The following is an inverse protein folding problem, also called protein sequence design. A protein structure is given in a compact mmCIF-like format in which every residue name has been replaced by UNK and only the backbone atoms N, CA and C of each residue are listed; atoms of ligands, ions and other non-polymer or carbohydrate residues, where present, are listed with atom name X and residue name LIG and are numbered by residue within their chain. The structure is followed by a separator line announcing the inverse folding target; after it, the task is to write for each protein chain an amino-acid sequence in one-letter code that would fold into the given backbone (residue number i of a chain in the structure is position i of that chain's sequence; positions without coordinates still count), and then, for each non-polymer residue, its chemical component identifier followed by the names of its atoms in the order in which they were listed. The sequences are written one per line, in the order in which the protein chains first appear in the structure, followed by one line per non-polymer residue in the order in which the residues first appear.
data_IF_484981926297
#
_entry.id   IF_484981926297
#
_cell.length_a   1.000
_cell.length_b   1.000
_cell.length_c   1.000
_cell.angle_alpha   90.00
_cell.angle_beta   90.00
_cell.angle_gamma   90.00
#
_symmetry.space_group_name_H-M   'P 1'
#
loop_
_entity.id
_entity.type
_entity.pdbx_description
1 polymer ?
#
# COMPACT_ATOMS: atom_id res chain seq x y z
N UNK A 1 80.80 -25.75 -19.74
CA UNK A 1 81.04 -25.52 -20.66
C UNK A 1 80.04 -25.20 -22.16
N UNK A 2 79.89 -24.50 -22.94
CA UNK A 2 79.49 -24.27 -24.26
C UNK A 2 78.00 -24.88 -24.75
N UNK A 3 77.45 -24.16 -24.84
CA UNK A 3 77.13 -23.90 -26.56
C UNK A 3 77.28 -25.27 -27.78
N UNK A 4 76.69 -25.36 -27.82
CA UNK A 4 75.63 -24.73 -28.84
C UNK A 4 74.71 -26.17 -29.41
N UNK A 5 73.48 -25.94 -30.09
CA UNK A 5 72.79 -26.08 -31.68
C UNK A 5 71.58 -26.44 -31.44
N UNK A 6 70.18 -26.02 -31.74
CA UNK A 6 69.65 -26.37 -33.24
C UNK A 6 68.50 -26.72 -32.87
N UNK A 7 67.73 -25.57 -34.06
CA UNK A 7 66.46 -25.39 -34.31
C UNK A 7 65.27 -26.60 -34.27
N UNK A 8 64.33 -26.68 -33.81
CA UNK A 8 63.16 -26.89 -34.13
C UNK A 8 61.63 -26.69 -33.74
N UNK A 9 60.78 -26.01 -33.90
CA UNK A 9 59.63 -25.89 -33.53
C UNK A 9 58.83 -25.78 -32.15
N UNK A 10 58.33 -24.72 -31.76
CA UNK A 10 57.15 -24.63 -31.39
C UNK A 10 56.62 -23.00 -31.13
N UNK A 11 55.85 -22.30 -31.73
CA UNK A 11 55.30 -21.65 -31.62
C UNK A 11 54.78 -21.17 -30.55
N UNK A 12 55.52 -19.92 -29.69
CA UNK A 12 54.73 -19.20 -28.41
C UNK A 12 55.07 -17.81 -28.64
N UNK A 13 54.75 -16.60 -28.23
CA UNK A 13 54.52 -15.27 -27.38
C UNK A 13 54.37 -13.97 -28.47
N UNK A 14 52.73 -13.96 -27.96
CA UNK A 14 53.13 -12.25 -27.81
C UNK A 14 53.11 -11.08 -28.03
N UNK A 15 52.50 -9.79 -28.60
CA UNK A 15 52.89 -8.59 -28.01
C UNK A 15 54.17 -7.71 -29.58
N UNK A 16 53.83 -6.63 -30.01
CA UNK A 16 54.34 -5.75 -30.39
C UNK A 16 53.37 -4.56 -29.78
N UNK A 17 54.01 -3.84 -28.97
CA UNK A 17 53.89 -3.17 -28.42
C UNK A 17 54.71 -1.72 -29.63
N UNK A 18 53.83 -0.68 -29.48
CA UNK A 18 54.75 0.23 -30.61
C UNK A 18 54.17 1.51 -29.55
N UNK A 19 56.00 2.14 -28.99
CA UNK A 19 56.09 3.35 -28.70
C UNK A 19 55.98 4.67 -29.56
N UNK A 20 55.51 5.79 -28.73
CA UNK A 20 54.88 6.84 -29.39
C UNK A 20 56.02 7.74 -29.86
N UNK A 21 54.92 8.60 -30.90
CA UNK A 21 55.83 9.62 -30.92
C UNK A 21 54.95 11.20 -30.56
N UNK A 22 55.60 11.91 -29.59
CA UNK A 22 54.93 12.87 -28.95
C UNK A 22 54.32 14.15 -29.93
N UNK A 23 53.23 14.35 -29.17
CA UNK A 23 52.57 15.90 -29.39
C UNK A 23 50.94 15.92 -30.30
N UNK A 24 49.83 16.54 -29.77
CA UNK A 24 49.46 17.56 -28.67
C UNK A 24 47.75 17.16 -29.00
N UNK A 25 47.79 17.81 -27.12
CA UNK A 25 46.58 18.24 -26.76
C UNK A 25 45.08 17.12 -26.87
N UNK A 26 44.80 17.00 -25.55
CA UNK A 26 44.04 17.31 -24.61
C UNK A 26 42.67 16.93 -23.99
N UNK A 27 42.23 16.99 -23.22
CA UNK A 27 41.24 15.46 -22.01
C UNK A 27 40.01 15.45 -22.19
N UNK A 28 39.71 14.73 -22.78
CA UNK A 28 38.00 14.59 -22.60
C UNK A 28 37.71 12.65 -22.44
N UNK A 29 37.66 12.14 -21.31
CA UNK A 29 36.87 11.31 -20.57
C UNK A 29 36.15 10.76 -21.54
N UNK A 30 36.32 9.29 -21.84
CA UNK A 30 35.43 8.35 -22.42
C UNK A 30 33.96 8.34 -22.00
N UNK A 31 33.33 9.68 -21.65
CA UNK A 31 32.27 9.07 -21.47
C UNK A 31 31.60 8.06 -22.46
N UNK A 32 30.94 6.63 -21.82
CA UNK A 32 30.09 5.60 -22.37
C UNK A 32 28.88 6.64 -23.28
N UNK A 33 28.73 7.35 -23.88
CA UNK A 33 27.40 7.88 -24.71
C UNK A 33 26.89 6.83 -25.68
N UNK A 34 26.27 5.81 -24.84
CA UNK A 34 25.81 5.02 -25.64
C UNK A 34 24.64 5.80 -26.66
N UNK A 35 25.68 5.40 -27.47
CA UNK A 35 25.48 6.37 -28.77
C UNK A 35 23.95 5.53 -29.18
N UNK A 36 22.90 6.35 -29.18
CA UNK A 36 21.78 5.86 -29.66
C UNK A 36 21.70 6.00 -31.43
N UNK A 37 22.11 4.25 -31.68
CA UNK A 37 22.18 4.32 -33.26
C UNK A 37 20.76 4.26 -33.79
N UNK A 38 20.52 5.49 -34.67
CA UNK A 38 19.13 5.95 -34.97
C UNK A 38 19.27 5.24 -36.42
N UNK A 39 19.09 3.66 -36.32
CA UNK A 39 18.50 2.92 -37.78
C UNK A 39 17.67 3.92 -38.55
N UNK A 40 17.98 4.34 -39.82
CA UNK A 40 17.55 5.41 -39.93
C UNK A 40 16.39 4.86 -41.15
N UNK A 41 15.75 3.33 -40.79
CA UNK A 41 14.68 2.99 -40.99
C UNK A 41 13.86 1.73 -39.58
N UNK A 42 13.36 3.43 -38.76
CA UNK A 42 12.64 2.74 -37.67
C UNK A 42 11.18 1.77 -38.39
N UNK A 43 11.06 2.15 -39.75
CA UNK A 43 9.84 2.02 -40.49
C UNK A 43 10.11 0.71 -41.21
N UNK A 44 8.77 -0.15 -40.72
CA UNK A 44 9.38 -1.58 -41.38
C UNK A 44 9.02 -1.72 -42.85
N UNK A 45 9.92 -2.26 -43.89
CA UNK A 45 10.04 -1.71 -45.06
C UNK A 45 8.43 -2.34 -46.00
N UNK A 46 7.85 -3.08 -45.37
CA UNK A 46 7.00 -4.44 -46.15
C UNK A 46 5.82 -3.70 -46.55
N UNK A 47 5.46 -3.41 -47.66
CA UNK A 47 4.36 -2.50 -48.35
C UNK A 47 2.71 -2.78 -47.41
N UNK A 48 2.89 -3.82 -47.12
CA UNK A 48 1.56 -4.07 -46.03
C UNK A 48 1.46 -2.67 -44.88
N UNK A 49 2.27 -2.18 -44.83
CA UNK A 49 2.69 -1.40 -43.28
C UNK A 49 2.67 0.19 -43.86
N UNK A 50 2.45 0.46 -45.22
CA UNK A 50 2.33 1.68 -45.59
C UNK A 50 1.40 2.46 -45.38
N UNK A 51 0.20 2.17 -45.14
CA UNK A 51 -0.92 2.90 -44.32
C UNK A 51 -0.61 3.44 -43.10
N UNK A 52 -0.05 2.65 -41.96
CA UNK A 52 -0.07 2.67 -40.81
C UNK A 52 1.58 3.85 -40.46
N UNK A 53 2.59 3.40 -41.67
CA UNK A 53 3.77 4.79 -42.06
C UNK A 53 2.76 5.60 -42.18
N UNK A 54 1.69 5.80 -43.07
CA UNK A 54 1.40 7.16 -43.19
C UNK A 54 0.65 7.88 -42.03
N UNK A 55 -0.02 7.48 -40.95
CA UNK A 55 -0.52 7.52 -39.90
C UNK A 55 0.72 8.13 -38.92
N UNK A 56 0.34 9.30 -38.55
CA UNK A 56 1.49 10.27 -37.96
C UNK A 56 1.23 10.18 -36.29
N UNK A 57 -0.48 9.80 -36.09
CA UNK A 57 -1.13 9.88 -34.55
C UNK A 57 -2.14 8.69 -35.02
N UNK A 58 -1.76 7.36 -33.83
CA UNK A 58 -3.02 6.78 -32.86
C UNK A 58 -3.29 7.08 -32.41
N UNK A 59 -4.54 6.88 -32.18
CA UNK A 59 -5.39 7.11 -31.29
C UNK A 59 -5.50 5.53 -30.47
N UNK A 60 -5.00 5.63 -29.07
CA UNK A 60 -5.12 4.42 -28.62
C UNK A 60 -6.20 4.77 -27.28
N UNK A 61 -7.15 3.61 -27.32
CA UNK A 61 -8.53 3.75 -26.18
C UNK A 61 -7.52 3.62 -25.14
N UNK A 62 -7.64 4.63 -24.14
CA UNK A 62 -6.77 4.69 -22.98
C UNK A 62 -8.20 3.91 -21.98
N UNK A 63 -7.73 2.89 -21.19
CA UNK A 63 -8.31 2.15 -20.03
C UNK A 63 -9.07 3.22 -19.27
N UNK A 64 -9.96 3.64 -18.92
CA UNK A 64 -10.74 4.11 -18.02
C UNK A 64 -9.85 4.01 -16.21
N UNK A 65 -9.11 4.87 -15.96
CA UNK A 65 -8.67 4.23 -14.09
C UNK A 65 -9.61 4.81 -13.28
N UNK A 66 -10.58 4.97 -13.88
CA UNK A 66 -11.30 5.42 -12.39
C UNK A 66 -12.43 4.33 -11.90
N UNK A 67 -12.72 3.35 -13.05
CA UNK A 67 -13.44 2.00 -12.81
C UNK A 67 -12.82 1.25 -12.27
N UNK A 68 -13.12 0.47 -11.07
CA UNK A 68 -12.77 -0.24 -10.47
C UNK A 68 -13.49 -1.61 -10.65
N UNK A 69 -12.72 -2.68 -11.07
CA UNK A 69 -12.10 -4.04 -11.96
C UNK A 69 -13.25 -4.77 -10.93
N UNK A 70 -14.10 -4.55 -9.82
CA UNK A 70 -14.89 -5.16 -9.54
C UNK A 70 -16.51 -4.80 -9.64
N UNK A 71 -16.86 -3.63 -9.61
CA UNK A 71 -17.78 -3.29 -9.90
C UNK A 71 -18.16 -3.70 -11.77
N UNK A 72 -17.15 -4.31 -12.58
CA UNK A 72 -17.58 -4.36 -13.98
C UNK A 72 -17.65 -5.55 -14.25
N UNK A 73 -19.29 -6.02 -15.15
CA UNK A 73 -19.58 -7.31 -15.22
C UNK A 73 -18.95 -8.23 -15.95
N UNK A 74 -18.88 -9.61 -15.46
CA UNK A 74 -17.88 -9.93 -16.19
C UNK A 74 -17.99 -10.00 -17.50
N UNK A 75 -18.92 -10.44 -18.29
CA UNK A 75 -19.34 -9.90 -19.45
C UNK A 75 -18.15 -8.83 -20.65
N UNK A 76 -18.28 -7.90 -19.70
CA UNK A 76 -18.01 -6.62 -20.39
C UNK A 76 -16.41 -6.99 -19.69
N UNK A 77 -15.93 -7.10 -19.12
CA UNK A 77 -14.86 -7.79 -18.59
C UNK A 77 -14.18 -8.36 -19.68
N UNK A 78 -14.74 -9.59 -20.48
CA UNK A 78 -14.47 -10.79 -21.08
C UNK A 78 -14.30 -10.65 -22.79
N UNK A 79 -15.18 -9.44 -22.86
CA UNK A 79 -15.08 -8.86 -24.00
C UNK A 79 -14.04 -7.74 -24.09
N UNK A 80 -13.68 -6.77 -23.25
CA UNK A 80 -12.37 -6.22 -22.90
C UNK A 80 -10.88 -6.83 -23.26
N UNK A 81 -11.21 -7.89 -22.59
CA UNK A 81 -9.98 -9.04 -22.76
C UNK A 81 -10.41 -9.96 -24.36
N UNK A 82 -11.18 -9.89 -24.83
CA UNK A 82 -10.93 -9.85 -26.17
C UNK A 82 -10.72 -9.36 -27.28
N UNK A 83 -11.10 -8.07 -26.85
CA UNK A 83 -10.83 -6.78 -27.95
C UNK A 83 -9.24 -6.27 -27.37
N UNK A 84 -8.48 -6.80 -25.89
CA UNK A 84 -7.53 -6.93 -25.99
C UNK A 84 -6.42 -8.07 -26.36
N UNK A 85 -7.11 -9.10 -26.84
CA UNK A 85 -6.25 -10.32 -27.12
C UNK A 85 -5.75 -11.37 -25.89
N UNK A 86 -5.91 -10.91 -24.88
CA UNK A 86 -5.99 -11.03 -23.85
C UNK A 86 -6.63 -12.55 -23.12
N UNK A 87 -5.67 -13.32 -23.07
CA UNK A 87 -6.39 -14.79 -22.90
C UNK A 87 -7.10 -14.60 -20.50
N UNK A 88 -8.05 -15.11 -20.37
CA UNK A 88 -7.86 -14.70 -19.12
C UNK A 88 -6.81 -16.22 -18.25
N UNK A 89 -5.85 -15.45 -17.39
CA UNK A 89 -5.10 -16.16 -17.21
C UNK A 89 -5.69 -17.55 -15.77
N UNK A 90 -5.16 -18.78 -16.54
CA UNK A 90 -5.48 -19.74 -15.92
C UNK A 90 -4.79 -20.32 -14.48
N UNK A 91 -5.90 -20.06 -13.61
CA UNK A 91 -4.85 -20.36 -12.16
C UNK A 91 -4.34 -21.64 -12.03
N UNK A 92 -2.83 -21.44 -12.34
CA UNK A 92 -2.11 -22.60 -11.77
C UNK A 92 -1.23 -22.18 -10.75
N UNK A 93 -2.43 -22.54 -9.63
CA UNK A 93 -1.65 -22.54 -8.40
C UNK A 93 -0.50 -23.55 -7.87
N UNK A 94 0.84 -23.71 -8.11
CA UNK A 94 1.73 -24.41 -7.78
C UNK A 94 2.24 -24.29 -6.38
N UNK A 95 2.34 -22.93 -5.91
CA UNK A 95 2.75 -22.66 -4.30
C UNK A 95 1.70 -21.61 -4.14
N UNK A 96 1.64 -21.94 -3.04
CA UNK A 96 0.40 -20.55 -2.43
C UNK A 96 1.31 -19.87 -1.79
N UNK A 97 0.47 -18.41 -1.73
CA UNK A 97 0.68 -17.43 -1.68
C UNK A 97 1.14 -17.03 0.33
N UNK A 98 2.40 -17.17 0.77
CA UNK A 98 2.41 -16.86 1.71
C UNK A 98 1.47 -15.48 2.16
N UNK A 99 1.30 -15.47 3.65
CA UNK A 99 0.39 -14.20 3.64
C UNK A 99 0.62 -14.05 5.52
N UNK A 100 1.77 -12.61 5.47
CA UNK A 100 2.49 -12.12 6.52
C UNK A 100 1.45 -11.57 7.54
N UNK A 101 0.28 -11.18 6.76
CA UNK A 101 -0.10 -10.19 7.80
C UNK A 101 -1.73 -9.98 7.26
N UNK A 102 -2.84 -9.55 7.90
CA UNK A 102 -4.19 -9.42 7.43
C UNK A 102 -4.70 -8.48 6.83
N UNK A 103 -5.60 -7.89 5.94
CA UNK A 103 -6.44 -7.46 5.18
C UNK A 103 -6.84 -5.94 5.37
N UNK A 104 -6.83 -6.12 6.97
CA UNK A 104 -7.46 -5.16 7.92
C UNK A 104 -7.95 -5.79 9.56
N UNK A 105 -8.65 -4.31 10.31
CA UNK A 105 -8.99 -5.04 11.50
C UNK A 105 -9.75 -5.81 11.51
N UNK A 106 -10.07 -6.40 12.53
CA UNK A 106 -11.27 -7.72 13.02
C UNK A 106 -11.69 -6.96 14.30
N UNK A 107 -13.24 -6.71 13.94
CA UNK A 107 -13.84 -6.12 14.92
C UNK A 107 -13.12 -4.83 15.50
N UNK A 108 -13.22 -3.75 14.74
CA UNK A 108 -12.49 -2.52 15.18
C UNK A 108 -12.62 -1.91 16.47
N UNK A 109 -12.08 -1.45 17.29
CA UNK A 109 -12.09 -1.08 18.64
C UNK A 109 -13.48 0.25 18.35
N UNK A 110 -14.23 0.43 19.04
CA UNK A 110 -14.96 1.78 19.13
C UNK A 110 -14.93 2.05 20.11
N UNK A 111 -14.02 3.48 20.39
CA UNK A 111 -14.10 4.30 21.40
C UNK A 111 -14.96 4.64 22.24
N UNK A 112 -15.63 4.95 23.33
CA UNK A 112 -16.51 5.25 23.84
C UNK A 112 -16.73 7.06 23.44
N UNK A 113 -17.75 7.62 23.58
CA UNK A 113 -17.76 9.18 23.31
C UNK A 113 -17.31 9.75 24.50
N UNK A 114 -16.42 10.72 24.96
CA UNK A 114 -16.08 11.33 25.77
C UNK A 114 -14.72 10.75 26.30
N UNK A 115 -14.03 9.58 25.64
CA UNK A 115 -12.95 8.95 26.12
C UNK A 115 -11.46 10.59 26.42
N UNK A 116 -11.88 11.72 26.13
CA UNK A 116 -11.34 13.15 26.59
C UNK A 116 -12.00 14.11 27.51
N UNK A 117 -13.36 13.57 27.42
CA UNK A 117 -14.49 14.59 28.46
C UNK A 117 -15.31 13.66 28.98
N UNK A 118 -15.15 13.56 30.35
CA UNK A 118 -16.15 12.52 30.89
C UNK A 118 -17.19 12.78 30.65
N UNK A 119 -17.95 12.16 30.26
CA UNK A 119 -19.45 11.90 29.53
C UNK A 119 -20.44 11.60 31.04
N UNK A 120 -21.48 12.50 30.82
CA UNK A 120 -22.50 12.12 32.11
C UNK A 120 -23.46 11.22 31.76
N UNK A 121 -24.09 10.23 31.95
CA UNK A 121 -24.83 9.40 32.42
C UNK A 121 -26.21 8.87 31.32
N UNK A 122 -25.99 8.82 30.12
CA UNK A 122 -27.29 8.73 29.25
C UNK A 122 -27.46 7.39 28.57
N UNK A 123 -28.97 7.00 28.60
CA UNK A 123 -29.52 6.19 28.25
C UNK A 123 -28.86 5.22 27.22
N UNK A 124 -28.23 6.02 26.03
CA UNK A 124 -27.15 5.34 24.69
C UNK A 124 -26.00 5.10 25.45
N UNK A 125 -24.76 5.39 26.62
CA UNK A 125 -23.95 4.99 27.56
C UNK A 125 -24.20 3.93 27.44
N UNK A 126 -25.42 3.16 28.47
CA UNK A 126 -25.52 1.96 29.41
C UNK A 126 -25.62 0.74 27.90
N UNK A 127 -26.00 1.04 26.89
CA UNK A 127 -25.77 -0.05 25.27
C UNK A 127 -24.78 -0.40 25.28
N UNK A 128 -23.65 1.08 25.00
CA UNK A 128 -22.48 0.90 24.78
C UNK A 128 -21.29 0.42 25.82
N UNK A 129 -21.88 0.61 27.10
CA UNK A 129 -21.16 -0.70 28.30
C UNK A 129 -21.64 -1.56 28.07
N UNK A 130 -23.21 -1.76 28.22
CA UNK A 130 -23.19 -3.67 27.60
C UNK A 130 -22.23 -4.29 26.86
N UNK A 131 -22.10 -3.81 25.33
CA UNK A 131 -21.39 -4.20 24.02
C UNK A 131 -19.77 -3.93 24.46
N UNK A 132 -19.52 -3.22 25.71
CA UNK A 132 -18.17 -3.08 25.50
C UNK A 132 -17.42 -4.41 26.86
N UNK A 133 -18.97 -5.03 27.65
CA UNK A 133 -18.15 -5.82 28.42
C UNK A 133 -18.42 -7.12 27.25
N UNK A 134 -19.09 -7.49 26.70
CA UNK A 134 -19.25 -9.02 25.46
C UNK A 134 -17.74 -8.13 24.38
N UNK A 135 -17.66 -7.41 24.41
CA UNK A 135 -16.15 -7.38 23.37
C UNK A 135 -15.17 -7.27 24.46
N UNK A 136 -15.08 -7.54 25.76
CA UNK A 136 -14.24 -7.42 26.84
C UNK A 136 -14.29 -8.89 27.14
N UNK A 137 -15.20 -9.92 26.95
CA UNK A 137 -14.91 -11.11 27.08
C UNK A 137 -14.00 -12.49 26.44
N UNK A 138 -14.54 -11.29 25.53
CA UNK A 138 -14.00 -11.92 23.73
C UNK A 138 -12.52 -11.62 23.97
N UNK A 139 -12.38 -10.39 24.39
CA UNK A 139 -10.73 -9.79 24.50
C UNK A 139 -9.82 -10.72 24.99
N UNK A 140 -10.51 -11.13 26.47
CA UNK A 140 -9.71 -11.47 27.61
C UNK A 140 -9.64 -13.72 26.83
N UNK A 141 -10.84 -13.88 25.88
CA UNK A 141 -10.49 -14.66 25.55
C UNK A 141 -9.29 -14.81 24.73
N UNK A 142 -9.56 -14.21 23.90
CA UNK A 142 -7.98 -13.65 22.98
C UNK A 142 -6.45 -13.60 23.55
N UNK A 143 -6.51 -12.86 24.62
CA UNK A 143 -5.25 -12.84 25.50
C UNK A 143 -5.09 -14.67 25.98
N UNK A 144 -6.27 -15.05 26.32
CA UNK A 144 -5.59 -16.19 26.78
C UNK A 144 -5.32 -17.15 25.80
N UNK A 145 -5.66 -17.37 24.54
CA UNK A 145 -4.74 -17.56 22.97
C UNK A 145 -3.72 -17.13 22.69
N UNK A 146 -3.56 -16.21 23.06
CA UNK A 146 -2.07 -15.58 22.50
C UNK A 146 -1.07 -15.89 23.65
N UNK A 147 -1.62 -16.16 25.05
CA UNK A 147 -0.55 -16.47 26.41
C UNK A 147 -0.97 -17.81 26.28
N UNK A 148 -1.34 -19.13 25.15
CA UNK A 148 -1.19 -20.51 25.14
C UNK A 148 0.03 -20.36 23.77
N UNK A 149 0.36 -19.63 22.65
CA UNK A 149 1.59 -19.91 21.78
C UNK A 149 2.54 -18.60 22.56
N UNK A 150 2.75 -18.02 22.94
CA UNK A 150 3.79 -17.46 23.31
C UNK A 150 3.86 -17.14 25.10
N UNK A 151 3.89 -17.78 25.89
CA UNK A 151 4.48 -17.94 27.78
C UNK A 151 4.64 -16.48 28.31
N UNK A 152 5.39 -15.95 27.38
CA UNK A 152 5.95 -14.86 28.02
C UNK A 152 5.26 -13.67 27.93
N UNK A 153 3.89 -13.45 27.32
CA UNK A 153 3.28 -12.50 26.65
C UNK A 153 2.36 -11.92 28.01
N UNK A 154 2.96 -10.67 28.43
CA UNK A 154 2.16 -10.07 29.05
C UNK A 154 1.46 -8.46 28.67
N UNK A 155 0.48 -8.56 29.45
CA UNK A 155 -0.31 -7.14 28.26
C UNK A 155 0.10 -6.13 29.37
N UNK A 156 1.07 -5.36 30.24
CA UNK A 156 1.30 -4.56 30.56
C UNK A 156 2.83 -4.06 30.17
N UNK A 157 3.46 -5.40 29.87
CA UNK A 157 4.96 -5.16 29.68
C UNK A 157 4.82 -5.03 28.26
N UNK A 158 3.54 -5.69 27.16
CA UNK A 158 3.31 -5.23 25.76
C UNK A 158 2.74 -3.85 25.42
N UNK A 159 2.15 -2.78 26.65
CA UNK A 159 2.02 -1.52 26.47
C UNK A 159 3.16 -0.92 25.81
N UNK A 160 4.02 -0.82 26.82
CA UNK A 160 5.79 -0.67 26.75
C UNK A 160 6.18 -0.50 25.24
N UNK A 161 6.22 -2.56 25.20
CA UNK A 161 7.01 -2.87 23.91
C UNK A 161 6.34 -1.88 22.82
N UNK A 162 4.98 -1.49 22.43
CA UNK A 162 4.14 -1.21 21.64
C UNK A 162 4.50 0.22 21.31
N UNK A 163 4.42 1.18 22.58
CA UNK A 163 5.24 2.25 22.24
C UNK A 163 6.67 2.35 21.84
N UNK A 164 7.49 1.52 22.16
CA UNK A 164 8.66 1.53 21.43
C UNK A 164 8.74 1.34 19.73
N UNK A 165 8.04 0.32 19.60
CA UNK A 165 7.26 -0.42 18.39
C UNK A 165 7.11 1.28 17.57
N UNK A 166 5.89 1.48 18.21
CA UNK A 166 5.36 3.00 17.49
C UNK A 166 6.64 4.38 16.70
N UNK A 167 7.36 4.43 18.36
CA UNK A 167 8.25 5.42 18.27
C UNK A 167 9.37 4.81 17.24
N UNK A 168 9.72 3.35 17.08
CA UNK A 168 10.91 3.33 16.06
C UNK A 168 10.17 3.30 14.09
N UNK A 169 8.99 2.89 14.38
CA UNK A 169 8.39 3.24 13.36
C UNK A 169 8.16 4.78 12.47
N UNK A 170 7.97 5.47 13.53
CA UNK A 170 7.92 7.27 13.12
C UNK A 170 9.49 8.00 13.09
N UNK A 171 10.13 7.52 13.32
CA UNK A 171 11.87 7.69 13.27
C UNK A 171 12.22 7.12 11.83
N UNK A 172 11.90 6.02 11.68
CA UNK A 172 12.28 4.88 10.13
C UNK A 172 11.92 5.73 8.99
N UNK A 173 10.01 6.02 9.34
CA UNK A 173 9.65 6.89 8.69
C UNK A 173 10.06 8.13 8.37
N UNK A 174 10.34 8.97 9.13
CA UNK A 174 11.18 10.37 9.38
C UNK A 174 12.69 10.34 8.49
N UNK A 175 13.13 9.07 8.71
CA UNK A 175 14.89 8.73 7.81
C UNK A 175 14.48 7.77 6.56
N UNK A 176 13.05 7.72 6.45
CA UNK A 176 12.72 6.97 4.86
C UNK A 176 13.74 6.02 4.76
N UNK A 177 13.78 4.61 5.74
CA UNK A 177 14.57 3.64 5.41
C UNK A 177 13.62 2.62 4.77
N UNK A 178 13.95 2.52 3.73
CA UNK A 178 12.56 1.72 3.05
C UNK A 178 12.72 0.17 3.42
N UNK A 179 14.10 -0.31 3.92
CA UNK A 179 14.04 -1.86 4.28
C UNK A 179 13.62 -1.96 5.77
N UNK A 180 14.55 -1.32 6.65
CA UNK A 180 14.44 -1.31 8.30
C UNK A 180 12.48 -0.89 8.51
N UNK A 181 12.00 -0.12 7.80
CA UNK A 181 10.50 0.00 8.27
C UNK A 181 9.35 -1.28 7.96
N UNK A 182 9.64 -2.06 6.98
CA UNK A 182 9.41 -3.04 6.73
C UNK A 182 9.70 -3.76 8.33
N UNK A 183 10.30 -4.23 8.66
CA UNK A 183 10.26 -5.11 9.99
C UNK A 183 9.30 -4.79 11.14
N UNK A 184 9.37 -3.16 11.15
CA UNK A 184 8.40 -2.69 12.25
C UNK A 184 7.11 -2.44 11.90
N UNK A 185 6.71 -2.89 10.52
CA UNK A 185 5.23 -2.06 10.01
C UNK A 185 4.89 -3.52 9.25
N UNK A 186 3.70 -3.31 9.33
CA UNK A 186 2.86 -4.79 8.43
C UNK A 186 2.94 -4.09 7.11
N UNK A 187 2.90 -5.04 6.31
CA UNK A 187 2.43 -4.80 4.37
C UNK A 187 1.54 -3.84 4.41
N UNK A 188 0.24 -4.13 4.84
CA UNK A 188 -0.78 -3.18 5.27
C UNK A 188 -0.85 -1.97 5.53
N UNK A 189 -0.32 -1.67 6.56
CA UNK A 189 0.31 -0.16 6.87
C UNK A 189 1.27 0.37 5.99
N UNK A 190 1.99 -0.36 5.47
CA UNK A 190 3.41 0.19 5.02
C UNK A 190 2.67 1.60 3.74
N UNK A 191 1.94 0.86 2.60
CA UNK A 191 1.53 1.87 2.32
C UNK A 191 0.35 3.03 2.32
N UNK A 192 0.01 3.27 3.56
CA UNK A 192 -0.96 4.22 4.06
C UNK A 192 0.34 5.15 4.66
N UNK A 193 1.12 4.41 5.45
CA UNK A 193 2.26 5.17 5.87
C UNK A 193 3.39 6.03 4.81
N UNK A 194 3.89 5.29 3.88
CA UNK A 194 4.41 5.75 3.11
C UNK A 194 4.28 6.59 1.70
N UNK A 195 2.55 6.99 1.74
CA UNK A 195 1.65 7.45 1.18
C UNK A 195 2.16 9.16 1.26
N UNK A 196 2.55 9.77 0.02
CA UNK A 196 3.03 10.71 -0.57
C UNK A 196 4.36 11.56 0.53
N UNK A 197 5.05 10.59 1.04
CA UNK A 197 5.76 11.01 1.68
C UNK A 197 7.64 11.49 1.28
N UNK A 198 7.05 10.62 -0.22
CA UNK A 198 8.56 10.91 -1.18
C UNK A 198 9.18 12.08 -1.04
N UNK A 199 8.77 12.72 -1.95
CA UNK A 199 8.74 14.91 -1.56
C UNK A 199 8.74 15.23 -0.83
N UNK A 200 8.31 14.65 0.57
CA UNK A 200 8.53 15.94 2.03
C UNK A 200 9.14 15.71 2.77
N UNK A 201 9.74 16.46 3.69
CA UNK A 201 10.50 15.65 4.84
C UNK A 201 9.86 16.47 5.92
N UNK A 202 9.80 15.57 7.06
CA UNK A 202 9.27 15.12 8.41
C UNK A 202 10.41 15.17 9.50
N UNK A 203 9.71 16.32 10.30
CA UNK A 203 10.37 16.16 11.44
C UNK A 203 9.50 15.33 12.58
N UNK A 204 9.39 14.83 12.90
CA UNK A 204 8.38 13.82 14.36
C UNK A 204 9.32 13.42 15.22
N UNK A 205 8.67 14.13 16.56
CA UNK A 205 9.54 13.51 17.64
C UNK A 205 8.63 13.27 18.89
N UNK A 206 8.99 12.22 19.36
CA UNK A 206 8.15 12.15 20.70
C UNK A 206 8.86 12.85 22.00
N UNK A 207 7.73 13.17 22.91
CA UNK A 207 8.31 14.05 24.00
C UNK A 207 8.08 13.03 25.18
N UNK A 208 6.86 12.68 25.44
CA UNK A 208 6.79 12.28 26.53
C UNK A 208 5.10 11.73 26.50
N UNK A 209 4.89 10.54 27.26
CA UNK A 209 3.53 10.07 27.51
C UNK A 209 2.63 10.64 28.76
N UNK A 210 1.32 11.24 28.36
CA UNK A 210 0.95 12.09 29.53
C UNK A 210 0.40 10.86 30.08
N UNK A 211 -0.55 9.76 29.33
CA UNK A 211 -1.13 8.87 30.16
C UNK A 211 0.04 7.59 30.06
N UNK A 212 -0.32 6.78 30.89
CA UNK A 212 0.51 5.05 30.41
C UNK A 212 0.00 4.33 28.80
N UNK A 213 0.47 3.76 28.06
CA UNK A 213 0.06 3.29 27.20
C UNK A 213 -1.00 2.12 28.02
N UNK A 214 -2.07 1.90 27.32
CA UNK A 214 -2.96 0.47 27.80
C UNK A 214 -3.61 -0.06 26.27
N UNK A 215 -3.42 -1.36 27.08
CA UNK A 215 -4.23 -2.29 26.02
C UNK A 215 -5.74 -2.51 26.36
N UNK A 216 -6.20 -2.35 25.25
CA UNK A 216 -7.76 -1.96 25.20
C UNK A 216 -8.77 -2.91 24.86
N UNK A 217 -8.15 -3.52 23.25
CA UNK A 217 -9.09 -4.68 22.53
C UNK A 217 -7.47 -5.44 22.51
N UNK A 218 -8.02 -6.68 22.36
CA UNK A 218 -7.36 -7.92 21.81
C UNK A 218 -8.42 -8.99 20.79
N UNK A 219 -7.96 -9.52 19.56
CA UNK A 219 -8.51 -10.27 18.90
C UNK A 219 -7.22 -11.45 18.55
N UNK A 220 -7.88 -12.45 18.04
CA UNK A 220 -7.01 -13.73 17.70
C UNK A 220 -7.97 -13.79 16.59
N UNK A 221 -7.59 -13.96 15.17
CA UNK A 221 -8.70 -15.22 14.03
C UNK A 221 -8.00 -16.10 13.30
N UNK A 222 -8.18 -16.98 12.66
CA UNK A 222 -7.84 -17.97 11.99
C UNK A 222 -7.98 -17.54 10.65
N UNK A 223 -6.68 -17.54 9.70
CA UNK A 223 -7.03 -17.34 8.34
C UNK A 223 -6.72 -18.26 7.04
N UNK A 224 -7.34 -18.65 6.84
CA UNK A 224 -7.84 -19.69 4.99
C UNK A 224 -7.51 -21.30 6.19
N UNK A 225 -6.52 -21.55 7.01
CA UNK A 225 -6.70 -22.78 7.73
C UNK A 225 -6.92 -22.50 9.40
N UNK A 226 -7.45 -23.28 10.39
CA UNK A 226 -6.77 -22.97 11.24
C UNK A 226 -6.00 -23.02 12.17
N UNK A 227 -5.17 -23.23 11.45
CA UNK A 227 -3.48 -22.98 11.90
C UNK A 227 -2.87 -21.73 12.21
N UNK A 228 -3.12 -21.18 10.58
CA UNK A 228 -3.12 -20.02 10.68
C UNK A 228 -3.67 -19.00 11.27
N UNK A 229 -3.01 -18.14 12.36
CA UNK A 229 -3.41 -17.63 13.41
C UNK A 229 -2.73 -16.07 13.68
N UNK A 230 -3.73 -15.14 13.37
CA UNK A 230 -3.43 -13.58 13.37
C UNK A 230 -3.73 -13.20 15.02
N UNK A 231 -3.10 -12.62 15.66
CA UNK A 231 -3.29 -11.51 17.02
C UNK A 231 -3.35 -10.58 16.52
N UNK A 232 -4.15 -9.41 17.06
CA UNK A 232 -4.43 -7.92 16.89
C UNK A 232 -4.75 -7.52 18.22
N UNK A 233 -4.06 -6.46 18.81
CA UNK A 233 -4.03 -6.02 19.89
C UNK A 233 -4.01 -4.50 19.61
N UNK A 234 -4.77 -3.78 19.97
CA UNK A 234 -5.27 -2.25 20.44
C UNK A 234 -4.85 -1.50 21.30
N UNK A 235 -3.88 -0.68 21.20
CA UNK A 235 -2.93 -0.04 22.29
C UNK A 235 -3.82 1.38 22.15
N UNK A 236 -3.99 1.79 23.43
CA UNK A 236 -4.91 3.35 23.18
C UNK A 236 -3.13 4.12 24.14
N UNK A 237 -2.73 5.24 23.26
CA UNK A 237 -2.12 6.32 23.49
C UNK A 237 -2.13 7.47 23.58
N UNK A 238 -1.98 7.98 24.69
CA UNK A 238 -1.89 9.62 24.96
C UNK A 238 -0.77 10.07 24.95
N UNK A 239 -0.78 10.83 24.59
CA UNK A 239 1.07 11.25 24.34
C UNK A 239 1.26 12.28 23.80
N UNK A 240 2.11 13.19 24.08
CA UNK A 240 2.88 14.53 23.25
C UNK A 240 3.94 14.49 22.45
N UNK A 241 3.55 14.87 20.88
CA UNK A 241 4.24 14.86 19.87
C UNK A 241 4.11 16.25 19.29
N UNK A 242 5.65 16.53 18.68
CA UNK A 242 5.79 17.60 17.83
C UNK A 242 6.22 16.93 16.00
N UNK A 243 5.10 17.33 15.34
CA UNK A 243 5.42 17.42 14.08
C UNK A 243 5.77 18.46 13.02
N UNK A 244 6.17 18.66 12.28
CA UNK A 244 6.66 19.43 11.22
C UNK A 244 6.73 19.18 9.76
N UNK A 245 5.87 19.15 8.92
CA UNK A 245 6.27 18.61 7.51
C UNK A 245 6.60 19.39 6.56
N UNK A 246 7.61 19.45 5.62
CA UNK A 246 7.95 20.53 4.96
C UNK A 246 8.11 19.87 3.33
N UNK A 247 7.81 20.89 2.81
CA UNK A 247 7.39 20.68 1.26
C UNK A 247 9.35 20.35 0.57
N UNK A 248 9.05 19.82 -0.52
CA UNK A 248 10.51 19.54 -1.67
C UNK A 248 11.87 20.94 -1.28
N UNK A 249 10.89 22.20 -1.65
CA UNK A 249 11.64 23.19 -1.03
C UNK A 249 12.35 23.76 0.61
N UNK A 250 11.53 22.87 1.24
CA UNK A 250 11.86 23.28 2.79
C UNK A 250 11.10 24.27 3.00
N UNK A 251 9.63 24.21 2.35
CA UNK A 251 8.83 25.35 3.01
C UNK A 251 7.91 24.64 3.97
N UNK A 252 7.55 25.32 5.52
CA UNK A 252 6.77 24.35 6.04
C UNK A 252 5.16 24.58 5.21
N UNK A 253 4.71 23.54 5.31
CA UNK A 253 3.73 22.60 5.00
C UNK A 253 2.22 22.44 5.72
N UNK A 254 3.08 22.00 7.17
CA UNK A 254 1.57 21.72 8.26
C UNK A 254 2.63 21.72 9.39
N UNK A 255 2.01 22.17 10.43
CA UNK A 255 2.80 21.58 12.09
C UNK A 255 3.50 22.36 12.37
N UNK A 256 4.30 22.20 13.05
CA UNK A 256 5.63 23.37 14.42
C UNK A 256 6.58 22.18 14.56
N UNK A 257 7.51 22.96 14.62
CA UNK A 257 8.98 22.20 15.33
C UNK A 257 8.73 22.31 16.81
N UNK A 258 8.56 23.54 17.41
CA UNK A 258 8.66 24.13 18.47
C UNK A 258 7.18 24.08 19.34
N UNK A 259 6.24 23.96 18.74
CA UNK A 259 4.73 23.58 19.82
C UNK A 259 4.34 22.08 19.57
N UNK A 260 4.87 21.71 21.11
CA UNK A 260 3.78 20.43 21.21
C UNK A 260 2.59 20.48 21.40
N UNK A 261 1.70 18.87 20.67
CA UNK A 261 0.54 19.05 20.85
C UNK A 261 0.08 17.55 21.14
N UNK A 262 -1.08 17.32 22.14
CA UNK A 262 -1.44 16.75 22.84
C UNK A 262 -2.04 15.73 21.82
N UNK A 263 -2.03 14.19 21.78
CA UNK A 263 -2.33 13.64 20.47
C UNK A 263 -2.98 12.31 21.28
N UNK A 264 -4.73 11.75 21.24
CA UNK A 264 -5.01 10.80 21.22
C UNK A 264 -5.30 9.44 20.26
N UNK A 265 -4.59 8.46 20.35
CA UNK A 265 -4.74 6.96 19.22
C UNK A 265 -5.10 6.25 19.79
N UNK A 266 -5.43 5.18 18.74
CA UNK A 266 -5.79 3.69 19.17
C UNK A 266 -4.92 3.05 18.26
N UNK A 267 -3.98 2.69 18.67
CA UNK A 267 -2.72 2.00 17.50
C UNK A 267 -3.24 0.14 17.15
N UNK A 268 -3.13 -0.40 16.36
CA UNK A 268 -3.14 -2.11 16.26
C UNK A 268 -2.26 -2.32 16.26
N UNK A 269 -1.75 -3.24 16.81
CA UNK A 269 -0.57 -3.94 16.48
C UNK A 269 -0.76 -5.28 16.30
N UNK A 270 0.05 -6.03 15.08
CA UNK A 270 -0.34 -7.74 14.61
C UNK A 270 0.76 -8.14 14.81
N UNK A 271 0.42 -9.47 15.13
CA UNK A 271 1.69 -10.43 15.00
C UNK A 271 0.91 -12.03 15.08
N UNK A 272 1.47 -12.60 13.28
CA UNK A 272 1.27 -14.09 13.39
C UNK A 272 2.09 -15.18 14.22
N UNK A 273 0.63 -15.09 14.63
CA UNK A 273 1.49 -16.02 15.97
C UNK A 273 1.48 -17.39 15.64
N UNK A 274 1.11 -18.02 14.90
CA UNK A 274 1.64 -19.44 14.59
C UNK A 274 2.91 -19.11 13.82
N UNK A 275 3.47 -18.43 13.59
CA UNK A 275 4.78 -18.39 12.65
C UNK A 275 5.42 -18.09 13.95
N UNK A 276 6.82 -19.14 14.25
CA UNK A 276 7.84 -19.13 15.46
C UNK A 276 8.31 -17.67 15.26
N UNK A 277 8.87 -17.01 14.38
CA UNK A 277 9.38 -15.80 13.93
C UNK A 277 8.54 -15.05 13.75
N UNK A 278 7.40 -14.89 14.34
CA UNK A 278 6.66 -13.62 14.41
C UNK A 278 6.97 -12.95 15.09
N UNK A 279 6.79 -11.67 14.84
CA UNK A 279 7.10 -10.22 15.26
C UNK A 279 5.74 -9.69 15.19
N UNK A 280 5.65 -8.71 16.41
CA UNK A 280 4.51 -7.89 16.79
C UNK A 280 5.06 -7.14 15.58
N UNK A 281 3.80 -5.70 14.89
CA UNK A 281 4.06 -5.07 13.57
C UNK A 281 3.04 -4.00 13.96
N UNK A 282 3.40 -3.18 13.69
CA UNK A 282 1.98 -1.78 13.37
C UNK A 282 1.58 -2.29 11.95
N UNK A 283 -0.07 -2.04 12.49
CA UNK A 283 -1.01 -2.76 11.22
C UNK A 283 -1.89 -1.63 10.85
N UNK A 284 -2.45 -1.15 11.52
CA UNK A 284 -3.64 -0.07 11.36
C UNK A 284 -3.74 1.03 12.48
N UNK A 285 -4.04 2.18 12.18
CA UNK A 285 -4.77 3.35 13.13
C UNK A 285 -6.05 3.60 13.25
N UNK A 286 -6.66 3.42 14.10
CA UNK A 286 -8.15 3.64 14.64
C UNK A 286 -8.51 4.99 15.08
N UNK A 287 -9.24 5.51 13.66
CA UNK A 287 -9.56 6.90 14.06
C UNK A 287 -11.18 7.12 14.51
N UNK A 288 -11.52 7.50 16.06
CA UNK A 288 -12.87 7.38 16.33
C UNK A 288 -13.88 8.73 15.57
N UNK A 289 -15.16 8.35 15.15
CA UNK A 289 -15.68 9.52 14.44
C UNK A 289 -16.08 11.07 14.99
N UNK A 290 -15.80 11.10 16.40
CA UNK A 290 -16.11 12.34 17.50
C UNK A 290 -14.71 12.89 17.56
N UNK A 291 -13.39 12.37 16.89
CA UNK A 291 -12.16 12.97 17.14
C UNK A 291 -12.51 14.00 16.39
N UNK A 292 -11.89 15.62 17.08
CA UNK A 292 -11.77 16.48 16.85
C UNK A 292 -11.38 16.82 15.18
N UNK A 293 -11.23 17.44 14.50
CA UNK A 293 -11.03 17.70 13.06
C UNK A 293 -9.32 17.63 12.97
N UNK A 294 -8.05 17.24 12.55
CA UNK A 294 -6.92 18.15 12.54
C UNK A 294 -6.73 19.32 12.16
N UNK A 295 -5.68 19.86 12.24
CA UNK A 295 -5.53 21.34 12.13
C UNK A 295 -5.47 21.42 10.78
N UNK A 296 -6.07 22.67 10.14
CA UNK A 296 -5.37 22.76 8.95
C UNK A 296 -4.44 23.20 8.24
N UNK A 297 -4.30 23.04 6.99
CA UNK A 297 -3.06 23.27 6.36
C UNK A 297 -3.31 25.32 6.39
N UNK A 298 -1.82 25.68 6.39
CA UNK A 298 -1.95 27.11 6.20
C UNK A 298 -2.18 27.09 4.67
N UNK A 299 -2.51 26.85 3.69
CA UNK A 299 -2.05 26.75 2.54
C UNK A 299 -4.00 26.47 1.97
N UNK A 300 -4.48 27.53 1.53
CA UNK A 300 -5.79 27.61 0.47
C UNK A 300 -5.76 26.62 -1.03
N UNK A 301 -6.98 26.03 -1.26
CA UNK A 301 -7.08 25.52 -2.46
C UNK A 301 -8.55 25.45 -2.68
N UNK A 302 -8.53 25.25 -4.57
CA UNK A 302 -9.80 25.77 -5.00
C UNK A 302 -10.40 24.50 -5.55
N UNK A 303 -11.49 24.43 -5.51
CA UNK A 303 -12.37 23.19 -5.56
C UNK A 303 -12.34 23.18 -6.60
N UNK A 304 -12.49 22.40 -8.22
CA UNK A 304 -13.05 23.02 -9.12
C UNK A 304 -14.36 22.13 -9.24
N UNK A 305 -15.17 22.93 -9.45
CA UNK A 305 -16.64 22.23 -9.70
C UNK A 305 -16.73 21.25 -10.69
N UNK A 306 -17.09 19.88 -10.93
CA UNK A 306 -16.94 19.25 -12.16
C UNK A 306 -18.98 20.07 -13.17
N UNK A 307 -17.79 20.52 -14.25
CA UNK A 307 -18.81 20.80 -15.22
C UNK A 307 -20.04 20.45 -15.25
N UNK A 308 -21.24 21.07 -14.98
CA UNK A 308 -22.15 20.34 -14.80
C UNK A 308 -22.87 19.84 -16.47
N UNK A 309 -22.70 18.35 -16.62
CA UNK A 309 -22.97 17.68 -17.79
C UNK A 309 -24.62 18.04 -17.78
N UNK A 310 -24.68 18.89 -19.50
CA UNK A 310 -26.29 19.26 -19.70
C UNK A 310 -26.90 17.93 -19.65
N UNK A 311 -28.46 18.86 -19.11
CA UNK A 311 -29.40 17.98 -18.45
C UNK A 311 -29.60 16.88 -19.14
N UNK A 312 -29.86 17.12 -20.81
CA UNK A 312 -30.24 16.09 -21.51
C UNK A 312 -29.59 14.49 -21.79
N UNK A 313 -28.07 14.71 -21.57
CA UNK A 313 -27.28 13.50 -21.18
C UNK A 313 -27.47 12.65 -20.15
N UNK A 314 -28.00 13.30 -18.92
CA UNK A 314 -28.15 12.60 -17.89
C UNK A 314 -29.86 12.04 -17.76
N UNK A 315 -30.62 12.88 -18.85
CA UNK A 315 -31.86 11.94 -18.72
C UNK A 315 -31.76 11.17 -20.19
N UNK A 316 -31.10 11.15 -21.11
CA UNK A 316 -30.98 10.25 -21.91
C UNK A 316 -29.94 8.74 -21.66
N UNK A 317 -29.28 9.03 -20.37
CA UNK A 317 -28.75 7.71 -19.35
C UNK A 317 -29.50 7.19 -19.07
N UNK A 318 -30.49 8.00 -18.57
CA UNK A 318 -31.52 7.39 -17.37
C UNK A 318 -32.83 7.03 -18.83
N UNK A 319 -33.12 7.07 -19.47
CA UNK A 319 -33.72 6.32 -20.35
C UNK A 319 -33.24 5.22 -20.43
N UNK A 320 -31.67 5.23 -21.04
CA UNK A 320 -30.64 3.75 -21.46
C UNK A 320 -31.06 2.91 -20.17
N UNK A 321 -30.81 3.42 -19.05
CA UNK A 321 -31.01 2.36 -18.39
C UNK A 321 -32.15 2.13 -17.75
N UNK A 322 -33.08 2.33 -18.05
CA UNK A 322 -34.61 1.44 -18.16
C UNK A 322 -34.82 1.02 -19.33
N UNK A 323 -34.75 1.17 -20.69
CA UNK A 323 -34.76 0.27 -21.82
C UNK A 323 -33.79 -1.00 -21.55
N UNK A 324 -32.50 -0.71 -20.59
CA UNK A 324 -31.66 -2.52 -20.34
C UNK A 324 -32.74 -2.96 -19.16
N UNK A 325 -33.23 -2.47 -18.62
CA UNK A 325 -33.73 -3.20 -17.16
C UNK A 325 -35.20 -3.58 -17.94
N UNK A 326 -36.04 -3.33 -18.95
CA UNK A 326 -36.86 -3.85 -19.72
C UNK A 326 -36.85 -4.84 -20.46
N UNK A 327 -35.48 -4.80 -21.05
CA UNK A 327 -34.97 -6.09 -22.10
C UNK A 327 -34.43 -7.22 -21.16
N UNK A 328 -33.99 -6.82 -20.08
CA UNK A 328 -33.81 -8.00 -18.99
C UNK A 328 -34.66 -9.10 -18.18
N UNK A 329 -36.37 -8.52 -18.46
CA UNK A 329 -37.44 -9.40 -18.22
C UNK A 329 -37.72 -9.93 -18.92
N UNK A 330 -37.64 -9.63 -20.44
CA UNK A 330 -38.48 -10.22 -21.15
C UNK A 330 -37.73 -11.39 -21.93
N UNK A 331 -36.66 -12.24 -21.09
CA UNK A 331 -35.88 -12.90 -21.72
C UNK A 331 -36.14 -14.85 -20.67
N UNK A 332 -37.18 -14.68 -19.94
CA UNK A 332 -37.00 -16.38 -19.25
C UNK A 332 -38.35 -16.38 -19.41
N UNK A 333 -39.34 -16.29 -20.38
CA UNK A 333 -40.76 -16.56 -20.58
C UNK A 333 -40.90 -17.70 -21.84
N UNK A 334 -40.14 -17.59 -22.91
CA UNK A 334 -40.27 -18.56 -23.85
C UNK A 334 -39.20 -19.63 -24.50
N UNK A 335 -38.49 -20.58 -23.22
CA UNK A 335 -38.11 -21.44 -23.00
C UNK A 335 -38.86 -22.76 -22.56
N UNK A 336 -40.39 -22.44 -21.98
CA UNK A 336 -40.91 -23.91 -21.06
C UNK A 336 -41.95 -24.35 -22.35
N UNK A 337 -41.95 -23.62 -23.62
CA UNK A 337 -43.03 -24.40 -24.68
C UNK A 337 -42.48 -25.48 -25.54
N UNK A 338 -41.28 -26.06 -25.59
CA UNK A 338 -40.94 -26.64 -26.55
C UNK A 338 -40.35 -28.20 -26.08
N UNK A 339 -40.66 -28.49 -25.07
CA UNK A 339 -41.03 -30.00 -24.62
C UNK A 339 -41.68 -30.94 -24.28
N UNK A 340 -43.05 -30.84 -25.09
CA UNK A 340 -44.03 -31.62 -24.85
C UNK A 340 -44.55 -31.66 -26.85
N UNK A 341 -43.13 -32.49 -27.45
CA UNK A 341 -44.61 -33.47 -28.80
C UNK A 341 -43.79 -34.75 -28.51
#
# INVERSE_FOLDING_TARGET
MEVITGAGRNCVKLLRVIQPSLVLAGPETSVLTTQQFRERHTKHWNPKWKKLRREKFVKVDLPNFEEKNDEIPKEVLRSRMKERGVLPPRPWFERSFYISCTGGIFEPYVPPEGDGKKSFISSTGAKQKFEFLEKKSKSMLAVRKIRSYEEDFDTTQFATEAQDIYIKAHQLMAEKNKYAIREVISERAYPEMMHNIRDKTIHWKFLQSLEPPRVVHARCTDLITKENIFAQVTVRFHTQQILAIYDRFGRLMHGSETLPKDVLEYVVFEKHIANEYGVWRLHEKIIPDWMPAKQPAPITFRIEEEPEQPLEAIEAAKEEKVEQVEAGKGGEGSKEKLIAA
#
